data_IF_822620605881
#
_entry.id   IF_822620605881
#
_cell.length_a   1.000
_cell.length_b   1.000
_cell.length_c   1.000
_cell.angle_alpha   90.00
_cell.angle_beta   90.00
_cell.angle_gamma   90.00
#
_symmetry.space_group_name_H-M   'P 1'
#
loop_
_entity.id
_entity.type
_entity.pdbx_description
1 polymer ?
#
# COMPACT_ATOMS: atom_id res chain seq x y z
N UNK A 1 14.63 -17.92 11.80
CA UNK A 1 14.97 -16.46 11.63
C UNK A 1 14.86 -16.08 12.65
N UNK A 2 15.55 -15.73 13.88
CA UNK A 2 15.65 -14.58 14.94
C UNK A 2 14.40 -13.66 14.99
N UNK A 3 13.51 -13.59 15.77
CA UNK A 3 12.29 -12.75 16.20
C UNK A 3 13.10 -11.24 16.11
N UNK A 4 14.22 -10.78 16.97
CA UNK A 4 14.72 -9.54 17.03
C UNK A 4 14.84 -9.03 15.74
N UNK A 5 16.01 -10.06 14.64
CA UNK A 5 16.04 -9.38 13.36
C UNK A 5 14.87 -9.50 12.56
N UNK A 6 14.16 -9.82 12.45
CA UNK A 6 12.94 -9.57 11.82
C UNK A 6 12.30 -8.18 11.96
N UNK A 7 11.91 -7.76 13.63
CA UNK A 7 11.73 -6.66 14.12
C UNK A 7 12.97 -5.41 13.95
N UNK A 8 13.65 -5.56 14.18
CA UNK A 8 15.04 -4.45 13.71
C UNK A 8 15.01 -4.34 11.81
N UNK A 9 14.62 -5.53 11.28
CA UNK A 9 14.65 -5.22 9.56
C UNK A 9 13.26 -4.50 9.07
N UNK A 10 12.22 -4.68 9.95
CA UNK A 10 10.74 -4.41 9.95
C UNK A 10 11.16 -2.44 10.18
N UNK A 11 11.54 -2.53 11.26
CA UNK A 11 11.51 -0.96 11.97
C UNK A 11 12.70 0.23 11.24
N UNK A 12 13.55 -1.01 10.95
CA UNK A 12 14.73 -0.12 9.28
C UNK A 12 13.45 0.25 8.03
N UNK A 13 12.89 -0.83 7.62
CA UNK A 13 12.35 -0.52 6.33
C UNK A 13 11.17 0.75 6.29
N UNK A 14 10.66 0.59 7.38
CA UNK A 14 9.74 1.98 7.83
C UNK A 14 10.43 3.48 8.20
N UNK A 15 11.73 2.96 8.89
CA UNK A 15 12.30 4.42 9.10
C UNK A 15 12.99 4.85 7.38
N UNK A 16 13.46 3.97 6.76
CA UNK A 16 13.74 4.49 5.28
C UNK A 16 12.40 4.73 4.46
N UNK A 17 11.27 4.14 4.35
CA UNK A 17 10.71 4.53 3.73
C UNK A 17 9.91 6.28 3.90
N UNK A 18 10.01 6.34 5.77
CA UNK A 18 9.67 7.73 6.15
C UNK A 18 10.89 8.80 5.16
N UNK A 19 12.06 8.47 5.49
CA UNK A 19 13.09 9.02 4.92
C UNK A 19 12.92 9.83 3.96
N UNK A 20 13.14 8.45 2.65
CA UNK A 20 12.57 8.93 1.47
C UNK A 20 11.40 9.58 0.86
N UNK A 21 10.56 9.00 1.63
CA UNK A 21 9.32 9.24 1.48
C UNK A 21 9.10 10.86 1.41
N UNK A 22 9.43 11.34 3.27
CA UNK A 22 9.66 13.12 3.31
C UNK A 22 10.24 13.66 2.23
N UNK A 23 11.54 12.93 2.19
CA UNK A 23 12.26 13.78 1.09
C UNK A 23 12.09 13.71 -0.68
N UNK A 24 11.00 12.64 -1.28
CA UNK A 24 10.42 12.75 -2.43
C UNK A 24 9.19 13.10 -2.38
N UNK A 25 8.49 13.58 -1.22
CA UNK A 25 6.73 13.40 -1.51
C UNK A 25 6.61 14.78 -0.59
N UNK A 26 7.63 15.49 0.27
CA UNK A 26 7.44 16.47 1.45
C UNK A 26 6.54 17.51 0.99
N UNK A 27 6.81 18.14 -0.40
CA UNK A 27 5.65 19.08 -0.51
C UNK A 27 4.06 18.79 -0.65
N UNK A 28 3.68 17.56 -1.35
CA UNK A 28 2.31 16.67 -1.88
C UNK A 28 2.09 16.33 -0.27
N UNK A 29 2.96 16.25 0.82
CA UNK A 29 2.65 16.62 2.10
C UNK A 29 2.04 17.14 3.19
N UNK A 30 2.69 18.15 2.79
CA UNK A 30 2.57 19.71 3.22
C UNK A 30 1.18 20.27 2.10
N UNK A 31 0.86 20.13 1.30
CA UNK A 31 -0.06 20.87 0.18
C UNK A 31 -1.13 20.38 -0.16
N UNK A 32 -2.32 20.79 -0.46
CA UNK A 32 -3.16 19.77 -1.06
C UNK A 32 -3.13 20.23 -2.85
N UNK A 33 -2.76 18.67 -3.18
CA UNK A 33 -2.19 18.55 -4.40
C UNK A 33 -3.47 18.31 -5.05
N UNK A 34 -4.84 18.51 -5.56
CA UNK A 34 -5.82 17.96 -6.20
C UNK A 34 -5.51 17.66 -7.71
N UNK A 35 -5.27 16.18 -8.12
CA UNK A 35 -5.78 16.17 -9.48
C UNK A 35 -7.39 15.89 -9.87
N UNK A 36 -7.77 15.31 -10.87
CA UNK A 36 -9.23 15.60 -11.26
C UNK A 36 -9.82 15.22 -10.19
N UNK A 37 -9.97 14.21 -9.87
CA UNK A 37 -10.92 12.98 -9.00
C UNK A 37 -10.73 13.79 -7.42
N UNK A 38 -10.09 14.18 -7.31
CA UNK A 38 -9.76 14.65 -5.99
C UNK A 38 -10.33 15.85 -5.51
N UNK A 39 -11.09 16.78 -6.29
CA UNK A 39 -11.47 18.04 -6.66
C UNK A 39 -12.98 17.37 -6.21
N UNK A 40 -13.87 16.59 -6.52
CA UNK A 40 -14.88 15.90 -6.75
C UNK A 40 -15.09 15.01 -5.11
N UNK A 41 -14.52 14.93 -4.55
CA UNK A 41 -14.70 14.31 -3.60
C UNK A 41 -15.16 12.89 -3.41
N UNK A 42 -14.80 12.18 -4.52
CA UNK A 42 -15.57 10.83 -5.01
C UNK A 42 -15.24 9.13 -4.63
N UNK A 43 -16.05 9.30 -3.80
CA UNK A 43 -16.34 7.58 -3.81
C UNK A 43 -17.72 7.38 -4.17
N UNK A 44 -18.37 7.75 -5.47
CA UNK A 44 -19.58 6.86 -6.15
C UNK A 44 -19.53 5.54 -5.89
N UNK A 45 -20.33 5.22 -4.62
CA UNK A 45 -20.10 3.60 -4.29
C UNK A 45 -21.14 3.17 -5.57
N UNK A 46 -21.40 3.57 -6.19
CA UNK A 46 -21.77 2.27 -7.27
C UNK A 46 -21.06 2.60 -8.67
N UNK A 47 -19.94 3.87 -8.48
CA UNK A 47 -19.00 3.49 -9.80
C UNK A 47 -17.80 2.69 -9.27
N UNK A 48 -17.78 2.55 -7.46
CA UNK A 48 -16.52 1.56 -7.27
C UNK A 48 -17.13 0.26 -7.58
N UNK A 49 -18.45 -0.21 -7.21
CA UNK A 49 -18.59 -1.52 -7.59
C UNK A 49 -18.97 -2.18 -9.30
N UNK A 50 -19.33 -1.19 -9.98
CA UNK A 50 -19.34 -1.53 -11.04
C UNK A 50 -18.27 -1.60 -11.75
N UNK A 51 -16.95 -0.80 -11.17
CA UNK A 51 -15.67 -1.03 -12.27
C UNK A 51 -14.66 -2.57 -11.46
N UNK A 52 -15.88 -2.87 -10.32
CA UNK A 52 -14.93 -3.91 -9.72
C UNK A 52 -14.29 -4.11 -8.53
N UNK A 53 -13.96 -3.11 -8.19
CA UNK A 53 -13.38 -2.28 -6.93
C UNK A 53 -14.43 -2.68 -5.86
N UNK A 54 -15.30 -3.92 -5.70
CA UNK A 54 -15.69 -4.50 -4.22
C UNK A 54 -15.33 -3.71 -2.96
N UNK A 55 -13.77 -4.42 -2.99
CA UNK A 55 -13.25 -4.08 -1.72
C UNK A 55 -13.11 -2.45 -0.96
N UNK A 56 -12.40 -2.17 -1.99
CA UNK A 56 -12.49 -0.31 -1.99
C UNK A 56 -14.38 0.41 -1.79
N UNK A 57 -15.11 -0.23 -1.97
CA UNK A 57 -16.17 0.37 -1.26
C UNK A 57 -16.58 0.20 -0.28
N UNK A 58 -16.21 -1.60 0.29
CA UNK A 58 -16.61 -1.69 1.60
C UNK A 58 -15.76 -0.80 2.76
N UNK A 59 -14.05 -0.84 2.26
CA UNK A 59 -13.64 0.10 2.93
C UNK A 59 -13.96 1.99 3.15
N UNK A 60 -13.94 2.36 2.17
CA UNK A 60 -14.76 3.52 2.03
C UNK A 60 -16.21 3.63 2.95
N UNK A 61 -17.35 2.51 2.56
CA UNK A 61 -18.14 2.87 4.06
C UNK A 61 -18.07 2.60 5.30
N UNK A 62 -16.84 1.97 5.50
CA UNK A 62 -16.68 1.77 6.85
C UNK A 62 -15.94 3.12 7.01
N UNK A 63 -15.02 3.49 6.48
CA UNK A 63 -14.73 4.55 6.76
C UNK A 63 -15.43 5.95 7.11
N UNK A 64 -16.53 6.01 6.06
CA UNK A 64 -17.54 6.75 6.25
C UNK A 64 -18.69 6.67 7.82
N UNK A 65 -18.91 5.61 8.40
CA UNK A 65 -19.53 4.92 9.31
C UNK A 65 -18.48 5.69 10.53
N UNK A 66 -17.36 5.78 10.73
CA UNK A 66 -16.64 5.77 11.87
C UNK A 66 -16.04 7.31 11.66
N UNK A 67 -15.75 7.68 10.83
CA UNK A 67 -15.38 9.31 10.70
C UNK A 67 -16.89 10.30 10.30
N UNK A 68 -17.71 9.66 9.97
CA UNK A 68 -18.70 10.63 9.67
C UNK A 68 -18.81 11.75 8.55
N UNK A 69 -17.70 11.28 7.67
CA UNK A 69 -17.33 12.14 6.50
C UNK A 69 -17.27 11.44 5.12
N UNK A 70 -17.32 11.23 3.69
CA UNK A 70 -17.48 10.23 2.94
C UNK A 70 -15.82 9.67 2.44
N UNK A 71 -15.07 11.25 2.95
CA UNK A 71 -13.90 11.25 2.39
C UNK A 71 -13.11 12.09 3.18
N UNK A 72 -11.49 11.85 3.64
CA UNK A 72 -10.65 12.58 4.30
C UNK A 72 -9.69 12.85 3.44
N UNK A 73 -8.86 13.71 2.63
CA UNK A 73 -8.11 14.49 1.76
C UNK A 73 -7.10 15.00 2.62
N UNK A 74 -6.85 14.58 4.16
CA UNK A 74 -5.48 15.16 4.53
C UNK A 74 -4.17 14.75 4.20
N UNK A 75 -3.65 15.46 3.25
CA UNK A 75 -2.06 15.30 3.06
C UNK A 75 -1.19 14.67 3.51
N UNK A 76 -1.09 15.18 4.94
CA UNK A 76 -0.62 14.67 5.90
C UNK A 76 -0.65 13.46 6.51
N UNK A 77 -2.10 12.98 6.73
CA UNK A 77 -2.46 12.02 7.68
C UNK A 77 -2.32 11.05 6.58
N UNK A 78 -2.91 10.68 5.56
CA UNK A 78 -3.05 9.90 3.98
C UNK A 78 -1.66 9.96 3.98
N UNK A 79 -0.83 10.64 3.41
CA UNK A 79 0.73 10.26 2.95
C UNK A 79 1.31 9.87 4.37
N UNK A 80 1.33 9.84 5.22
CA UNK A 80 2.03 9.23 6.96
C UNK A 80 1.35 7.90 6.28
N UNK A 81 0.12 7.87 6.42
CA UNK A 81 -0.53 5.83 6.00
C UNK A 81 0.37 5.23 4.92
N UNK A 82 0.43 6.05 3.73
CA UNK A 82 1.24 5.64 2.63
C UNK A 82 2.30 5.39 2.79
N UNK A 83 3.64 6.40 3.28
CA UNK A 83 4.65 5.82 3.89
C UNK A 83 4.73 4.72 4.66
N UNK A 84 3.78 4.72 5.61
CA UNK A 84 3.74 3.29 6.25
C UNK A 84 3.89 1.81 5.57
N UNK A 85 2.71 2.16 4.46
CA UNK A 85 2.08 1.15 3.75
C UNK A 85 3.57 0.61 3.07
N UNK A 86 3.54 1.42 2.37
CA UNK A 86 5.50 1.20 1.72
C UNK A 86 6.42 0.56 2.46
N UNK A 87 6.56 1.28 3.48
CA UNK A 87 7.86 0.67 4.53
C UNK A 87 7.12 -0.44 4.63
N UNK A 88 6.02 -1.04 5.11
CA UNK A 88 5.79 -2.50 4.76
C UNK A 88 5.79 -3.41 3.61
N UNK A 89 5.06 -2.72 2.75
CA UNK A 89 5.40 -3.42 1.49
C UNK A 89 6.97 -3.94 1.36
N UNK A 90 7.89 -2.90 1.55
CA UNK A 90 8.96 -2.99 1.44
C UNK A 90 9.91 -3.97 2.28
N UNK A 91 9.51 -4.03 3.62
CA UNK A 91 9.66 -5.46 4.09
C UNK A 91 9.07 -6.39 3.49
N UNK A 92 7.93 -6.99 3.54
CA UNK A 92 7.58 -8.08 2.69
C UNK A 92 8.10 -8.32 1.26
N UNK A 93 8.37 -7.39 0.56
CA UNK A 93 9.17 -7.77 -1.08
C UNK A 93 10.84 -7.78 -0.39
N UNK A 94 11.48 -7.52 0.64
CA UNK A 94 12.59 -7.73 0.72
C UNK A 94 12.80 -9.18 1.41
N UNK A 95 11.90 -10.00 2.14
CA UNK A 95 11.30 -10.85 2.50
C UNK A 95 11.23 -12.10 1.26
N UNK A 96 10.33 -11.66 0.32
CA UNK A 96 10.18 -12.51 -0.87
C UNK A 96 11.47 -12.79 -1.64
N UNK A 97 12.48 -11.31 -2.11
CA UNK A 97 13.15 -11.59 -2.70
C UNK A 97 14.95 -11.85 -1.79
N UNK A 98 14.64 -12.38 -0.57
CA UNK A 98 15.89 -12.79 0.36
C UNK A 98 16.64 -11.32 0.24
N UNK A 99 16.36 -10.20 0.45
CA UNK A 99 17.25 -9.07 0.41
C UNK A 99 17.49 -8.82 2.04
N UNK A 100 19.26 -9.47 2.59
CA UNK A 100 19.73 -9.76 2.99
C UNK A 100 20.50 -8.05 4.07
N UNK A 101 20.95 -7.50 3.41
CA UNK A 101 22.05 -6.56 3.08
C UNK A 101 21.23 -5.24 3.87
N UNK A 102 21.49 -4.11 4.53
CA UNK A 102 21.08 -3.20 4.95
C UNK A 102 20.97 -2.22 3.64
N UNK A 103 22.17 -2.00 2.79
CA UNK A 103 22.23 -1.20 1.92
C UNK A 103 20.78 -1.44 0.97
N UNK A 104 20.75 -3.09 0.51
CA UNK A 104 19.78 -3.59 0.19
C UNK A 104 18.85 -3.10 0.32
N UNK A 105 17.94 -2.92 1.28
CA UNK A 105 17.00 -2.87 2.24
C UNK A 105 16.61 -1.25 1.75
N UNK A 106 17.45 -0.52 2.37
CA UNK A 106 17.65 0.86 1.61
C UNK A 106 17.29 1.22 0.23
N UNK A 107 17.88 0.57 -0.20
CA UNK A 107 17.79 1.00 -2.30
C UNK A 107 16.17 0.27 -2.29
N UNK A 108 15.95 -0.66 -1.80
CA UNK A 108 14.69 -1.18 -2.42
C UNK A 108 13.75 -0.38 -1.54
N UNK A 109 13.42 0.13 0.01
CA UNK A 109 12.76 1.02 0.27
C UNK A 109 12.49 2.44 -0.44
N UNK A 110 13.39 2.69 -0.66
CA UNK A 110 13.69 3.62 -1.50
C UNK A 110 13.00 4.35 -2.88
N UNK A 111 13.61 3.03 -3.70
CA UNK A 111 12.67 2.63 -4.96
C UNK A 111 11.51 2.72 -5.02
N UNK A 112 11.26 2.05 -4.11
CA UNK A 112 9.61 1.61 -4.15
C UNK A 112 8.64 2.78 -3.92
N UNK A 113 9.08 3.78 -2.77
CA UNK A 113 8.40 4.90 -1.98
C UNK A 113 8.65 6.23 -3.20
N UNK A 114 9.74 6.09 -3.41
CA UNK A 114 10.37 7.36 -4.28
C UNK A 114 9.43 6.96 -6.38
N UNK A 115 9.01 5.59 -6.17
CA UNK A 115 8.66 5.35 -7.76
C UNK A 115 7.52 6.36 -8.41
N UNK A 116 7.69 6.52 -9.79
CA UNK A 116 6.81 7.41 -10.31
C UNK A 116 5.07 7.14 -10.18
N UNK A 117 5.41 5.81 -10.19
CA UNK A 117 3.47 5.37 -9.68
C UNK A 117 3.19 5.50 -8.48
N UNK A 118 3.98 5.77 -7.38
CA UNK A 118 3.61 6.40 -5.76
C UNK A 118 3.38 8.17 -6.06
N UNK A 119 4.02 8.74 -6.59
CA UNK A 119 4.04 9.74 -6.96
C UNK A 119 3.46 10.73 -7.67
N UNK A 120 2.65 9.51 -8.66
CA UNK A 120 1.07 9.88 -9.17
C UNK A 120 -0.13 9.50 -8.24
N UNK A 121 0.23 8.61 -7.12
CA UNK A 121 -0.92 8.09 -6.22
C UNK A 121 -1.41 9.36 -5.32
N UNK A 122 0.14 10.02 -5.10
CA UNK A 122 -0.52 11.67 -4.00
C UNK A 122 -0.92 12.19 -4.73
N UNK A 123 -1.28 12.26 -6.44
CA UNK A 123 -2.33 13.40 -7.12
C UNK A 123 -3.85 12.79 -6.27
N UNK A 124 -4.17 11.87 -5.90
CA UNK A 124 -5.13 10.96 -5.47
C UNK A 124 -5.59 10.79 -4.16
N UNK A 125 -4.85 11.63 -2.82
CA UNK A 125 -4.85 11.65 -1.65
C UNK A 125 -6.08 11.05 -0.62
N UNK A 126 -7.31 11.44 -1.19
CA UNK A 126 -8.02 10.40 -0.33
C UNK A 126 -8.52 9.19 -0.84
N UNK A 127 -7.76 8.40 -2.12
CA UNK A 127 -7.86 6.80 -2.32
C UNK A 127 -6.17 6.41 -2.31
N UNK A 128 -5.20 7.10 -2.21
CA UNK A 128 -3.58 6.85 -1.70
C UNK A 128 -2.90 5.55 -0.93
N UNK A 129 -3.85 5.66 0.39
CA UNK A 129 -3.54 4.81 1.40
C UNK A 129 -4.30 3.35 0.53
N UNK A 130 -5.88 3.19 0.39
CA UNK A 130 -6.30 2.00 0.19
C UNK A 130 -5.52 1.38 -1.56
N UNK A 131 -4.95 2.21 -2.27
CA UNK A 131 -4.12 1.82 -2.97
C UNK A 131 -3.00 1.08 -2.72
N UNK A 132 -2.31 1.60 -1.72
CA UNK A 132 -0.79 1.19 -1.13
C UNK A 132 -1.23 -0.05 -0.61
N UNK A 133 -2.54 -0.05 0.23
CA UNK A 133 -2.87 -1.28 1.05
C UNK A 133 -3.25 -2.37 -0.01
N UNK A 134 -3.87 -2.38 -1.20
CA UNK A 134 -3.94 -3.08 -2.21
C UNK A 134 -2.24 -3.80 -2.47
N UNK A 135 -1.25 -3.10 -2.86
CA UNK A 135 0.14 -3.60 -3.15
C UNK A 135 0.68 -4.21 -1.93
N UNK A 136 0.51 -3.85 -0.72
CA UNK A 136 0.74 -4.84 0.74
C UNK A 136 0.03 -5.85 1.09
N UNK A 137 -1.21 -6.00 0.45
CA UNK A 137 -1.88 -7.50 0.49
C UNK A 137 -1.34 -8.41 -0.86
N UNK A 138 -1.41 -7.92 -1.74
CA UNK A 138 -0.90 -8.68 -3.01
C UNK A 138 0.70 -9.11 -2.84
N UNK A 139 1.59 -7.99 -1.92
CA UNK A 139 2.53 -9.00 -2.04
C UNK A 139 2.52 -9.73 -0.49
N UNK A 140 1.62 -9.94 0.14
CA UNK A 140 1.46 -10.32 0.96
C UNK A 140 0.98 -11.80 0.84
N UNK A 141 0.44 -11.80 -0.12
CA UNK A 141 -0.56 -12.85 -0.98
C UNK A 141 0.84 -13.87 -1.59
N UNK A 142 1.96 -13.40 -2.10
CA UNK A 142 3.16 -14.01 -2.79
C UNK A 142 4.03 -14.40 -1.96
N UNK A 143 3.92 -13.78 -0.62
CA UNK A 143 4.81 -14.27 0.94
C UNK A 143 4.38 -14.96 1.21
N UNK A 144 3.03 -15.09 1.43
CA UNK A 144 2.05 -16.44 2.59
C UNK A 144 2.21 -17.84 1.41
N UNK A 145 1.88 -17.44 -0.19
CA UNK A 145 2.16 -18.75 -0.86
C UNK A 145 3.49 -19.01 -1.07
N UNK A 146 4.74 -18.77 -1.01
CA UNK A 146 6.05 -18.66 -0.71
C UNK A 146 6.67 -19.60 0.71
N UNK A 147 5.81 -18.90 1.75
CA UNK A 147 6.22 -19.20 2.97
C UNK A 147 5.14 -21.03 3.48
N UNK A 148 4.32 -21.03 2.49
CA UNK A 148 3.31 -22.07 3.14
C UNK A 148 3.02 -22.40 1.38
N UNK A 149 3.59 -23.29 1.29
CA UNK A 149 3.34 -24.04 -0.47
C UNK A 149 2.35 -25.27 -0.64
N UNK A 150 1.32 -25.17 0.45
CA UNK A 150 0.55 -26.16 0.73
C UNK A 150 -1.24 -25.67 0.52
N UNK A 151 -1.79 -26.44 0.54
CA UNK A 151 -3.41 -25.80 0.43
C UNK A 151 -3.82 -24.37 1.27
N UNK A 152 -3.44 -24.87 2.46
CA UNK A 152 -4.05 -23.66 3.39
C UNK A 152 -3.18 -22.57 2.68
N UNK A 153 -1.70 -22.25 2.88
CA UNK A 153 -1.22 -21.10 2.26
C UNK A 153 -1.62 -20.50 1.17
N UNK A 154 -2.24 -21.63 -0.24
CA UNK A 154 -2.69 -21.46 -1.41
C UNK A 154 -4.03 -20.64 -0.92
N UNK A 155 -4.76 -21.17 -0.52
CA UNK A 155 -6.38 -20.26 -0.17
C UNK A 155 -5.89 -19.16 1.13
N UNK A 156 -4.65 -19.13 1.47
CA UNK A 156 -4.98 -18.10 2.63
C UNK A 156 -3.70 -16.65 1.35
N UNK A 157 -3.57 -17.12 0.48
CA UNK A 157 -3.08 -16.10 -0.26
C UNK A 157 -3.58 -15.93 -1.33
N UNK A 158 -4.60 -16.79 -2.07
CA UNK A 158 -5.75 -16.68 -2.82
C UNK A 158 -6.75 -15.13 -2.46
N UNK A 159 -7.04 -15.69 -1.27
CA UNK A 159 -7.99 -14.40 0.08
C UNK A 159 -7.29 -13.25 0.16
N UNK A 160 -5.94 -13.08 0.33
CA UNK A 160 -5.42 -11.70 0.03
C UNK A 160 -5.09 -10.75 -1.18
N UNK A 161 -5.06 -11.99 -2.14
CA UNK A 161 -4.62 -11.76 -3.53
C UNK A 161 -6.39 -11.03 -3.82
N UNK A 162 -7.54 -11.98 -3.77
CA UNK A 162 -9.07 -11.35 -3.82
C UNK A 162 -9.06 -9.80 -3.36
N UNK A 163 -8.85 -9.87 -1.96
CA UNK A 163 -8.98 -8.17 -1.03
C UNK A 163 -8.02 -6.86 -2.44
N UNK A 164 -6.87 -7.58 -2.56
CA UNK A 164 -5.98 -6.34 -3.64
C UNK A 164 -6.67 -6.18 -4.86
N UNK A 165 -7.29 -7.31 -5.46
CA UNK A 165 -8.09 -6.91 -6.59
C UNK A 165 -9.35 -6.34 -6.30
N UNK A 166 -10.03 -6.30 -5.42
CA UNK A 166 -11.48 -5.59 -5.00
C UNK A 166 -11.11 -4.28 -4.89
N UNK A 167 -9.59 -4.26 -3.91
CA UNK A 167 -9.15 -2.01 -3.91
C UNK A 167 -8.82 -2.02 -5.41
N UNK A 168 -7.34 -2.51 -6.14
CA UNK A 168 -6.76 -2.10 -7.32
C UNK A 168 -6.65 -3.12 -8.11
N UNK A 169 -7.33 -3.86 -9.21
CA UNK A 169 -6.56 -4.71 -10.09
C UNK A 169 -5.24 -4.67 -10.71
N UNK A 170 -4.52 -3.62 -10.95
CA UNK A 170 -3.40 -3.32 -11.79
C UNK A 170 -2.51 -3.80 -10.78
N UNK A 171 -2.32 -4.13 -9.14
CA UNK A 171 -1.43 -5.00 -8.94
C UNK A 171 -1.36 -6.52 -8.94
N UNK A 172 -2.16 -7.28 -9.55
CA UNK A 172 -2.17 -8.52 -9.85
C UNK A 172 -0.87 -8.98 -10.84
N UNK A 173 -0.14 -8.29 -11.79
CA UNK A 173 0.83 -8.77 -12.46
C UNK A 173 2.16 -9.08 -11.10
N UNK A 174 1.93 -8.13 -10.24
CA UNK A 174 2.95 -7.90 -9.45
C UNK A 174 3.03 -8.95 -8.05
N UNK A 175 1.59 -9.53 -8.22
CA UNK A 175 1.18 -10.94 -6.87
C UNK A 175 1.43 -12.42 -7.72
N UNK A 176 1.86 -12.03 -9.40
CA UNK A 176 2.30 -13.44 -9.70
C UNK A 176 3.61 -13.76 -10.07
N UNK A 177 4.16 -12.78 -10.02
CA UNK A 177 5.90 -12.59 -10.40
C UNK A 177 6.75 -13.44 -8.94
#
# INVERSE_FOLDING_TARGET
>A
MNTANQKQRLSRALLYSLLFGLAAHGLGLTNVIAFHDNVHYFFSVGATYSSGRWFLGVLGSLFTRFFGAPNCASPLFNGLICLILSGLSAWVLAEILDVRSRSGLLLLSGLLVASPAVAGLFGYMFTAPYYLLAQLLCLSAAWVCQRRPDALGAGAGGFLLALSMGIYQSYLPMGLC
#
